data_IF_496116684311
#
_entry.id   IF_496116684311
#
_cell.length_a   1.000
_cell.length_b   1.000
_cell.length_c   1.000
_cell.angle_alpha   90.00
_cell.angle_beta   90.00
_cell.angle_gamma   90.00
#
_symmetry.space_group_name_H-M   'P 1'
#
loop_
_entity.id
_entity.type
_entity.pdbx_description
1 polymer ?
#
# COMPACT_ATOMS: atom_id res chain seq x y z
N UNK A 1 45.89 18.38 17.79
CA UNK A 1 45.03 16.87 17.53
C UNK A 1 43.96 17.20 18.34
N UNK A 2 43.30 17.97 19.00
CA UNK A 2 41.82 17.93 19.28
C UNK A 2 40.39 18.03 18.31
N UNK A 3 40.91 18.68 17.24
CA UNK A 3 40.14 18.53 16.08
C UNK A 3 39.59 17.98 15.35
N UNK A 4 40.83 16.91 15.00
CA UNK A 4 40.68 15.72 14.50
C UNK A 4 39.36 14.66 14.46
N UNK A 5 39.82 14.13 16.22
CA UNK A 5 38.67 13.88 17.36
C UNK A 5 37.72 13.90 16.85
N UNK A 6 37.02 15.72 16.50
CA UNK A 6 35.45 15.53 16.65
C UNK A 6 35.05 15.68 15.15
N UNK A 7 35.73 15.29 14.02
CA UNK A 7 35.97 15.68 12.84
C UNK A 7 35.30 13.48 13.17
N UNK A 8 35.98 12.86 13.75
CA UNK A 8 35.99 11.82 13.52
C UNK A 8 34.47 11.23 13.88
N UNK A 9 34.51 11.57 15.39
CA UNK A 9 32.96 11.70 16.04
C UNK A 9 31.56 11.99 15.17
N UNK A 10 32.06 13.09 14.69
CA UNK A 10 30.88 13.56 13.30
C UNK A 10 30.32 12.25 12.41
N UNK A 11 31.68 12.11 11.73
CA UNK A 11 31.63 11.38 10.74
C UNK A 11 30.89 9.83 11.25
N UNK A 12 31.35 9.58 12.85
CA UNK A 12 30.83 7.91 12.74
C UNK A 12 29.30 8.29 13.49
N UNK A 13 28.65 9.33 13.94
CA UNK A 13 27.48 9.72 13.57
C UNK A 13 26.25 9.58 12.73
N UNK A 14 26.77 9.88 11.87
CA UNK A 14 26.45 10.23 10.44
C UNK A 14 26.12 8.87 9.67
N UNK A 15 26.95 8.02 10.10
CA UNK A 15 26.87 6.53 9.69
C UNK A 15 25.69 5.78 10.27
N UNK A 16 25.33 6.05 11.50
CA UNK A 16 24.75 5.49 12.07
C UNK A 16 23.22 5.60 11.82
N UNK A 17 22.70 6.42 11.39
CA UNK A 17 21.42 7.23 11.13
C UNK A 17 20.80 6.65 9.68
N UNK A 18 21.57 5.85 8.68
CA UNK A 18 21.05 5.10 7.35
C UNK A 18 20.56 4.19 7.51
N UNK A 19 20.10 3.39 8.56
CA UNK A 19 19.71 1.99 8.64
C UNK A 19 18.15 2.19 8.97
N UNK A 20 17.79 3.33 8.90
CA UNK A 20 16.16 3.07 9.07
C UNK A 20 15.67 3.05 7.38
N UNK A 21 15.62 2.00 6.86
CA UNK A 21 15.03 1.87 5.54
C UNK A 21 13.55 1.18 5.10
N UNK A 22 12.82 2.27 5.33
CA UNK A 22 11.09 2.14 4.88
C UNK A 22 11.14 1.94 3.20
N UNK A 23 10.28 0.74 3.24
CA UNK A 23 9.97 0.51 1.70
C UNK A 23 8.58 1.31 1.24
N UNK A 24 8.74 2.24 0.25
CA UNK A 24 7.89 2.78 -0.04
C UNK A 24 6.87 1.98 -1.42
N UNK A 25 5.70 1.38 -1.33
CA UNK A 25 4.97 0.90 -2.55
C UNK A 25 4.17 1.84 -3.29
N UNK A 26 3.92 2.09 -4.47
CA UNK A 26 2.56 2.53 -5.34
C UNK A 26 2.03 1.27 -5.51
N UNK A 27 0.94 1.53 -4.97
CA UNK A 27 -0.66 0.76 -5.19
C UNK A 27 -1.41 1.68 -6.16
N UNK A 28 -1.19 1.35 -7.34
CA UNK A 28 -2.05 2.05 -8.71
C UNK A 28 -2.59 0.71 -9.01
N UNK A 29 -4.12 0.99 -8.87
CA UNK A 29 -5.00 0.14 -9.77
C UNK A 29 -5.15 0.55 -11.12
N UNK A 30 -5.44 -0.63 -11.69
CA UNK A 30 -5.23 -0.52 -13.29
C UNK A 30 -6.59 -1.67 -13.73
N UNK A 31 -7.72 -0.78 -14.08
CA UNK A 31 -8.84 -1.49 -14.76
C UNK A 31 -8.84 -2.62 -15.56
N UNK A 32 -9.62 -3.41 -15.78
CA UNK A 32 -9.79 -4.40 -17.18
C UNK A 32 -10.01 -3.32 -18.15
N UNK A 33 -8.74 -3.36 -19.64
CA UNK A 33 -8.79 -3.04 -20.54
C UNK A 33 -9.79 -2.69 -21.66
N UNK A 34 -9.94 -1.54 -21.93
CA UNK A 34 -10.87 -1.49 -22.94
C UNK A 34 -11.66 -1.90 -24.03
N UNK A 35 -11.01 -3.45 -24.10
CA UNK A 35 -11.43 -4.51 -25.13
C UNK A 35 -12.31 -5.51 -24.36
N UNK A 36 -12.49 -5.75 -23.09
CA UNK A 36 -13.55 -6.43 -22.27
C UNK A 36 -14.85 -6.15 -22.68
N UNK A 37 -15.48 -6.85 -22.78
CA UNK A 37 -17.18 -6.53 -22.88
C UNK A 37 -17.30 -6.05 -20.96
N UNK A 38 -17.12 -5.62 -20.70
CA UNK A 38 -17.58 -4.51 -19.69
C UNK A 38 -19.13 -4.49 -19.27
N UNK A 39 -19.95 -5.33 -18.85
CA UNK A 39 -21.33 -5.46 -19.38
C UNK A 39 -21.44 -4.22 -17.95
N UNK A 40 -22.71 -3.10 -19.13
CA UNK A 40 -22.96 -1.69 -17.92
C UNK A 40 -23.72 -2.63 -16.96
N UNK A 41 -23.59 -2.33 -15.96
CA UNK A 41 -24.31 -2.39 -14.87
C UNK A 41 -25.44 -1.34 -14.71
N UNK A 42 -26.52 -1.82 -14.20
CA UNK A 42 -27.62 -0.86 -13.25
C UNK A 42 -27.95 -1.33 -12.02
N UNK A 43 -27.83 -0.15 -10.53
CA UNK A 43 -27.87 0.62 -10.99
C UNK A 43 -27.04 1.66 -10.08
N UNK A 44 -27.03 3.08 -10.72
CA UNK A 44 -25.74 3.64 -10.69
C UNK A 44 -25.10 4.18 -8.98
N UNK A 45 -24.17 4.13 -8.33
CA UNK A 45 -23.73 4.51 -7.48
C UNK A 45 -23.08 5.44 -6.98
N UNK A 46 -22.87 6.08 -5.98
CA UNK A 46 -22.04 7.41 -4.90
C UNK A 46 -20.95 6.32 -4.14
N UNK A 47 -19.62 6.57 -4.32
CA UNK A 47 -19.24 6.50 -3.36
C UNK A 47 -19.08 7.49 -2.19
N UNK A 48 -19.51 6.84 -0.94
CA UNK A 48 -19.51 7.35 0.26
C UNK A 48 -17.88 7.18 1.46
N UNK A 49 -18.14 6.95 2.35
CA UNK A 49 -17.04 6.65 3.20
C UNK A 49 -16.56 5.35 3.21
N UNK A 50 -14.68 5.52 3.12
CA UNK A 50 -14.37 4.61 3.13
C UNK A 50 -12.97 4.46 5.02
N UNK A 51 -13.71 3.74 5.39
CA UNK A 51 -12.87 3.99 7.13
C UNK A 51 -11.73 2.60 7.02
N UNK A 52 -10.32 3.38 7.56
CA UNK A 52 -9.81 2.39 7.68
C UNK A 52 -9.74 1.92 9.25
N UNK A 53 -10.61 0.93 9.33
CA UNK A 53 -10.76 0.31 10.68
C UNK A 53 -9.32 -0.78 11.62
N UNK A 54 -8.39 -0.97 10.12
CA UNK A 54 -7.83 -1.58 10.77
C UNK A 54 -6.50 -0.97 12.04
N UNK A 55 -6.12 -1.70 12.52
CA UNK A 55 -5.25 -1.19 14.16
C UNK A 55 -3.56 -1.29 13.87
N UNK A 56 -3.81 -0.46 12.37
CA UNK A 56 -2.31 -0.55 11.37
C UNK A 56 -2.12 1.23 11.69
N UNK A 57 -0.68 1.36 11.39
CA UNK A 57 -0.68 2.80 10.84
C UNK A 57 -1.06 2.97 9.62
N UNK A 58 -2.57 4.21 9.25
CA UNK A 58 -3.12 4.32 8.18
C UNK A 58 -2.24 4.06 6.71
N UNK A 59 -0.67 4.10 6.34
CA UNK A 59 -0.43 3.64 5.18
C UNK A 59 0.60 2.15 5.30
N UNK A 60 1.07 1.56 6.56
CA UNK A 60 1.45 0.21 6.75
C UNK A 60 0.28 -0.63 5.89
N UNK A 61 1.25 -1.61 5.56
CA UNK A 61 0.32 -2.29 4.71
C UNK A 61 1.01 -3.62 5.33
N UNK A 62 2.24 -4.05 6.00
CA UNK A 62 2.63 -5.32 6.25
C UNK A 62 4.49 -5.07 6.61
N UNK A 63 4.73 -6.23 6.56
CA UNK A 63 6.35 -6.22 6.77
C UNK A 63 7.19 -7.46 6.19
N UNK A 64 8.42 -7.10 5.48
CA UNK A 64 9.32 -7.93 5.14
C UNK A 64 10.22 -9.12 6.63
N UNK A 65 9.52 -9.60 6.59
CA UNK A 65 10.35 -11.03 7.10
C UNK A 65 11.35 -11.75 7.10
N UNK A 66 12.74 -12.38 7.94
CA UNK A 66 13.62 -13.20 7.35
C UNK A 66 12.68 -14.34 7.52
N UNK A 67 13.42 -15.56 7.29
CA UNK A 67 13.69 -17.39 6.90
C UNK A 67 13.02 -17.77 8.20
N UNK A 68 13.03 -16.53 9.79
CA UNK A 68 12.76 -17.63 11.13
C UNK A 68 11.57 -16.25 11.71
N UNK A 69 10.63 -15.33 10.31
CA UNK A 69 9.77 -14.68 10.51
C UNK A 69 10.06 -13.43 10.85
N UNK A 70 11.29 -13.23 11.36
CA UNK A 70 11.42 -12.13 12.09
C UNK A 70 11.38 -10.28 11.58
N UNK A 71 10.42 -9.58 11.97
CA UNK A 71 10.35 -8.42 10.77
C UNK A 71 11.74 -7.86 10.72
N UNK A 72 12.31 -7.32 9.46
CA UNK A 72 13.17 -6.71 9.26
C UNK A 72 13.08 -5.65 8.73
N UNK A 73 11.78 -5.36 7.74
CA UNK A 73 11.66 -3.98 7.77
C UNK A 73 10.17 -3.72 7.44
N UNK A 74 9.84 -2.48 7.44
CA UNK A 74 8.12 -1.76 7.17
C UNK A 74 7.86 -1.88 5.96
N UNK A 75 6.38 -2.17 5.18
CA UNK A 75 6.45 -1.92 3.91
C UNK A 75 5.19 -0.68 3.56
N UNK A 76 5.13 0.04 3.66
CA UNK A 76 4.31 1.21 3.79
C UNK A 76 3.56 1.89 2.30
N UNK A 77 2.37 2.22 2.20
CA UNK A 77 2.10 2.40 1.03
C UNK A 77 2.05 4.16 0.93
N UNK A 78 2.41 4.50 -0.82
CA UNK A 78 2.78 6.21 -0.20
C UNK A 78 1.57 6.80 0.18
N UNK A 79 0.41 6.59 -0.01
CA UNK A 79 -1.10 7.48 0.85
C UNK A 79 -2.01 6.58 1.66
N UNK A 80 -2.83 6.92 2.24
CA UNK A 80 -3.51 6.43 2.99
C UNK A 80 -4.33 4.99 2.06
N UNK A 81 -4.44 4.21 2.94
CA UNK A 81 -5.15 2.75 2.42
C UNK A 81 -6.66 2.96 2.06
N UNK A 82 -7.17 4.06 2.96
CA UNK A 82 -8.55 4.41 3.06
C UNK A 82 -8.57 5.72 1.34
N UNK A 83 -7.56 6.12 1.29
CA UNK A 83 -7.91 7.11 -0.20
C UNK A 83 -7.42 5.98 -1.21
N UNK A 84 -6.47 5.37 -1.37
CA UNK A 84 -5.67 4.20 -2.24
C UNK A 84 -6.86 3.11 -2.49
N UNK A 85 -7.46 2.74 -1.76
CA UNK A 85 -8.67 1.80 -1.90
C UNK A 85 -10.39 2.45 -2.08
N UNK A 86 -10.64 3.73 -1.45
CA UNK A 86 -11.56 4.99 -2.48
C UNK A 86 -11.56 5.04 -3.96
N UNK A 87 -10.12 5.24 -4.29
CA UNK A 87 -9.67 5.38 -5.91
C UNK A 87 -9.67 4.03 -6.39
N UNK A 88 -9.72 2.94 -5.86
CA UNK A 88 -9.47 1.85 -6.73
C UNK A 88 -11.09 1.64 -6.91
N UNK A 89 -11.56 1.89 -5.99
CA UNK A 89 -13.17 1.82 -6.38
C UNK A 89 -14.18 2.72 -7.07
N UNK A 90 -13.42 3.95 -6.61
CA UNK A 90 -13.71 5.21 -8.11
C UNK A 90 -13.33 4.86 -9.46
N UNK A 91 -12.23 4.37 -9.49
CA UNK A 91 -11.77 3.65 -11.27
C UNK A 91 -12.49 1.96 -11.50
N UNK A 92 -12.91 1.38 -10.28
CA UNK A 92 -13.72 0.23 -10.80
C UNK A 92 -15.16 0.46 -11.12
N UNK A 93 -15.68 1.62 -10.64
CA UNK A 93 -17.25 1.69 -10.75
C UNK A 93 -16.96 2.42 -12.50
N UNK A 94 -16.07 3.53 -12.22
CA UNK A 94 -15.99 3.86 -13.91
C UNK A 94 -15.95 3.83 -14.90
N UNK A 95 -14.96 2.69 -14.99
CA UNK A 95 -14.91 1.72 -15.98
C UNK A 95 -15.93 0.93 -16.42
N UNK A 96 -17.68 0.82 -15.34
CA UNK A 96 -18.67 0.04 -15.51
C UNK A 96 -19.34 0.86 -16.05
N UNK A 97 -19.14 2.38 -15.97
CA UNK A 97 -20.34 3.30 -16.38
C UNK A 97 -21.59 3.44 -14.63
N UNK A 98 -20.95 2.96 -13.89
CA UNK A 98 -21.75 2.87 -12.94
C UNK A 98 -21.53 4.29 -11.69
N UNK A 99 -20.51 4.93 -11.84
CA UNK A 99 -20.13 5.92 -10.63
C UNK A 99 -20.87 7.33 -11.20
N UNK A 100 -21.69 7.74 -10.75
CA UNK A 100 -22.44 9.01 -10.58
C UNK A 100 -22.23 9.98 -8.94
N UNK A 101 -21.90 11.42 -9.25
CA UNK A 101 -22.00 11.64 -7.75
C UNK A 101 -22.90 12.59 -7.53
N UNK A 102 -23.70 12.86 -8.19
CA UNK A 102 -25.32 13.50 -8.08
C UNK A 102 -26.58 12.63 -8.01
N UNK A 103 -26.66 11.65 -8.46
CA UNK A 103 -27.90 11.09 -8.94
C UNK A 103 -27.87 9.72 -8.77
N UNK A 104 -26.75 9.19 -7.88
CA UNK A 104 -26.63 8.01 -7.33
C UNK A 104 -28.30 7.40 -6.53
N UNK A 105 -28.44 6.01 -6.79
CA UNK A 105 -29.24 5.62 -6.16
C UNK A 105 -28.72 4.70 -4.67
N UNK A 106 -27.54 4.66 -4.65
CA UNK A 106 -27.35 4.08 -3.69
C UNK A 106 -25.87 4.49 -3.31
N UNK A 107 -24.91 4.76 -2.10
CA UNK A 107 -23.90 4.63 -1.57
C UNK A 107 -23.06 3.77 -0.78
N UNK A 108 -21.76 3.55 -1.88
CA UNK A 108 -21.16 2.56 -0.98
C UNK A 108 -20.13 2.69 -0.08
N UNK A 109 -20.75 2.62 1.65
CA UNK A 109 -19.67 2.87 2.50
C UNK A 109 -19.07 1.60 2.79
N UNK A 110 -17.53 1.40 3.04
CA UNK A 110 -16.88 0.22 3.37
C UNK A 110 -15.64 0.60 4.47
N UNK A 111 -15.56 -0.63 5.69
CA UNK A 111 -14.70 -0.52 6.25
C UNK A 111 -13.63 -1.30 5.75
N UNK A 112 -12.73 -1.28 5.92
CA UNK A 112 -11.65 -1.78 5.56
C UNK A 112 -11.00 -1.99 7.08
N UNK A 113 -11.61 -3.64 6.81
CA UNK A 113 -11.10 -4.67 8.08
C UNK A 113 -9.45 -5.38 8.39
N UNK A 114 -9.25 -5.70 7.01
CA UNK A 114 -7.69 -6.67 6.24
C UNK A 114 -7.24 -5.72 5.29
N UNK A 115 -6.31 -5.51 5.47
CA UNK A 115 -5.37 -5.02 4.41
C UNK A 115 -3.42 -5.31 4.62
N UNK A 116 -3.45 -6.31 3.89
CA UNK A 116 -2.22 -6.72 4.58
C UNK A 116 -1.37 -7.47 3.51
N UNK A 117 -0.12 -7.20 3.68
CA UNK A 117 1.34 -7.80 2.62
C UNK A 117 2.47 -8.40 3.89
N UNK A 118 2.26 -9.54 3.22
CA UNK A 118 3.80 -10.17 4.09
C UNK A 118 4.53 -10.67 3.40
N UNK A 119 5.62 -10.65 3.24
CA UNK A 119 6.78 -10.45 2.34
C UNK A 119 8.10 -11.42 3.30
N UNK A 120 8.52 -12.91 2.55
CA UNK A 120 9.52 -13.31 2.96
C UNK A 120 10.98 -13.11 2.20
N UNK A 121 12.28 -12.65 3.05
CA UNK A 121 13.20 -12.91 2.06
C UNK A 121 13.97 -13.81 2.40
N UNK A 122 14.25 -14.93 2.00
CA UNK A 122 14.97 -16.24 2.50
C UNK A 122 16.32 -15.85 1.64
N UNK A 123 17.71 -16.17 2.57
CA UNK A 123 18.93 -16.34 1.29
C UNK A 123 19.07 -17.49 0.83
N UNK A 124 18.43 -18.32 0.80
CA UNK A 124 18.59 -19.72 -0.35
C UNK A 124 17.51 -19.59 -0.77
N UNK A 125 17.25 -18.88 -1.90
CA UNK A 125 16.45 -18.56 -3.03
C UNK A 125 16.84 -19.87 -4.04
N UNK A 126 16.66 -21.30 -3.54
CA UNK A 126 16.69 -22.53 -5.04
C UNK A 126 14.96 -22.63 -5.30
N UNK A 127 15.39 -22.23 -6.74
CA UNK A 127 14.18 -22.45 -7.83
C UNK A 127 14.43 -23.64 -8.54
N UNK A 128 13.65 -24.44 -7.73
CA UNK A 128 13.69 -25.45 -8.80
C UNK A 128 12.67 -25.63 -10.09
N UNK A 129 13.12 -25.36 -11.41
CA UNK A 129 12.68 -25.27 -12.23
C UNK A 129 12.28 -26.69 -12.80
N UNK A 130 11.24 -27.35 -13.21
CA UNK A 130 10.70 -28.52 -13.75
C UNK A 130 10.89 -28.43 -15.47
#
# INVERSE_FOLDING_TARGET
MKSYSRLFIIGFIAVIFTSCQTHNVSLTYNPASVGQRINKGSPVIKIGSINDVRKLRGAEIGKIRNEFGIPIKSINAKRPISEITKTAFAHALQSRNLLDKDNAKYILNADILEFQCSQYSTQNAECRIR
#
